data_IF_073695921887
#
_entry.id   IF_073695921887
#
_cell.length_a   1.000
_cell.length_b   1.000
_cell.length_c   1.000
_cell.angle_alpha   90.00
_cell.angle_beta   90.00
_cell.angle_gamma   90.00
#
_symmetry.space_group_name_H-M   'P 1'
#
loop_
_entity.id
_entity.type
_entity.pdbx_description
1 polymer ?
#
# COMPACT_ATOMS: atom_id res chain seq x y z
N UNK A 1 -8.52 -11.67 -30.35
CA UNK A 1 -9.44 -12.26 -28.24
C UNK A 1 -10.48 -11.46 -28.33
N UNK A 2 -11.64 -12.80 -27.70
CA UNK A 2 -12.23 -11.94 -26.91
C UNK A 2 -12.09 -11.26 -25.87
N UNK A 3 -12.93 -9.78 -26.14
CA UNK A 3 -13.17 -8.55 -24.92
C UNK A 3 -13.39 -9.22 -23.99
N UNK A 4 -12.80 -9.30 -22.26
CA UNK A 4 -13.28 -9.34 -21.36
C UNK A 4 -14.44 -8.77 -21.11
N UNK A 5 -15.14 -9.09 -20.65
CA UNK A 5 -16.47 -8.39 -20.27
C UNK A 5 -16.49 -6.58 -19.55
N UNK A 6 -15.87 -6.92 -19.00
CA UNK A 6 -15.09 -6.00 -17.63
C UNK A 6 -14.75 -4.31 -18.66
N UNK A 7 -14.12 -4.95 -19.93
CA UNK A 7 -12.90 -3.56 -20.48
C UNK A 7 -14.29 -3.37 -21.69
N UNK A 8 -15.60 -4.60 -21.82
CA UNK A 8 -16.22 -3.83 -23.30
C UNK A 8 -17.04 -2.45 -22.75
N UNK A 9 -17.46 -2.09 -22.04
CA UNK A 9 -17.97 -0.84 -21.13
C UNK A 9 -16.74 0.73 -22.31
N UNK A 10 -15.25 0.27 -21.60
CA UNK A 10 -14.71 1.33 -21.81
C UNK A 10 -14.46 1.31 -23.58
N UNK A 11 -14.15 0.50 -24.13
CA UNK A 11 -14.56 0.20 -25.94
C UNK A 11 -16.03 0.93 -26.46
N UNK A 12 -16.86 0.54 -25.33
CA UNK A 12 -18.08 1.34 -26.05
C UNK A 12 -18.33 2.55 -25.59
N UNK A 13 -17.69 3.18 -24.39
CA UNK A 13 -17.85 4.42 -24.06
C UNK A 13 -16.68 5.60 -24.72
N UNK A 14 -15.44 4.60 -25.50
CA UNK A 14 -14.69 5.11 -26.62
C UNK A 14 -13.22 5.33 -25.81
N UNK A 15 -13.17 5.29 -23.99
CA UNK A 15 -11.79 5.34 -23.52
C UNK A 15 -10.48 4.14 -23.75
N UNK A 16 -11.41 3.49 -24.31
CA UNK A 16 -10.19 2.67 -25.00
C UNK A 16 -10.62 1.66 -26.11
N UNK A 17 -9.78 1.65 -27.32
CA UNK A 17 -10.20 1.38 -28.44
C UNK A 17 -10.08 -0.23 -28.92
N UNK A 18 -9.07 -0.52 -27.99
CA UNK A 18 -8.89 -2.49 -28.36
C UNK A 18 -8.32 -2.79 -27.32
N UNK A 19 -8.56 -4.13 -26.86
CA UNK A 19 -7.44 -4.96 -25.84
C UNK A 19 -6.27 -5.87 -26.73
N UNK A 20 -4.90 -5.62 -26.45
CA UNK A 20 -4.05 -5.92 -27.33
C UNK A 20 -3.65 -7.31 -26.87
N UNK A 21 -3.00 -7.68 -25.62
CA UNK A 21 -2.91 -8.91 -24.58
C UNK A 21 -3.34 -8.77 -23.03
N UNK A 22 -3.63 -10.20 -22.62
CA UNK A 22 -3.23 -10.19 -21.40
C UNK A 22 -1.93 -9.59 -20.99
N UNK A 23 -1.81 -9.08 -19.53
CA UNK A 23 -0.60 -9.33 -18.84
C UNK A 23 -0.25 -9.77 -17.93
N UNK A 24 -1.32 -9.73 -16.83
CA UNK A 24 -1.05 -10.62 -15.76
C UNK A 24 -2.49 -10.94 -15.23
N UNK A 25 -3.02 -11.96 -14.67
CA UNK A 25 -3.97 -12.32 -14.21
C UNK A 25 -3.97 -13.00 -12.33
N UNK A 26 -4.13 -11.82 -11.41
CA UNK A 26 -4.18 -12.07 -10.17
C UNK A 26 -5.29 -12.67 -9.41
N UNK A 27 -5.70 -13.45 -8.25
CA UNK A 27 -6.59 -13.08 -7.10
C UNK A 27 -7.80 -12.28 -7.51
N UNK A 28 -7.08 -11.01 -7.39
CA UNK A 28 -7.48 -9.51 -6.80
C UNK A 28 -7.87 -8.55 -8.15
N UNK A 29 -7.44 -8.81 -9.06
CA UNK A 29 -7.65 -8.21 -10.19
C UNK A 29 -6.96 -8.69 -11.19
N UNK A 30 -7.28 -8.59 -13.11
CA UNK A 30 -6.43 -8.44 -13.92
C UNK A 30 -6.34 -7.68 -14.15
N UNK A 31 -5.16 -7.78 -15.10
CA UNK A 31 -3.92 -6.29 -15.87
C UNK A 31 -4.06 -6.86 -17.25
N UNK A 32 -4.74 -5.80 -18.42
CA UNK A 32 -4.58 -6.09 -19.77
C UNK A 32 -3.72 -5.06 -20.39
N UNK A 33 -3.50 -5.78 -21.05
CA UNK A 33 -2.67 -4.02 -22.32
C UNK A 33 -3.47 -4.00 -23.49
N UNK A 34 -3.66 -2.70 -23.29
CA UNK A 34 -5.09 -1.91 -23.98
C UNK A 34 -4.36 -0.98 -24.77
N UNK A 35 -5.03 -0.39 -25.94
CA UNK A 35 -4.47 0.91 -26.69
C UNK A 35 -5.39 1.81 -26.77
N UNK A 36 -5.33 3.15 -26.27
CA UNK A 36 -6.42 4.17 -26.31
C UNK A 36 -5.59 5.48 -27.30
N UNK A 37 -6.17 5.45 -28.66
CA UNK A 37 -5.94 6.17 -29.47
C UNK A 37 -4.35 5.79 -30.05
N UNK A 38 -3.32 7.18 -30.15
CA UNK A 38 -2.19 5.93 -30.38
C UNK A 38 -1.06 5.17 -29.53
N UNK A 39 -1.40 5.57 -28.13
CA UNK A 39 -1.05 5.43 -26.77
C UNK A 39 -1.10 3.96 -26.17
N UNK A 40 -0.28 2.93 -25.98
CA UNK A 40 -0.50 1.90 -25.25
C UNK A 40 -0.31 2.26 -23.68
N UNK A 41 -1.59 0.90 -23.17
CA UNK A 41 -2.05 1.34 -21.95
C UNK A 41 -2.19 0.14 -20.87
N UNK A 42 -2.06 -0.09 -19.79
CA UNK A 42 -2.62 -1.13 -19.07
C UNK A 42 -4.15 -0.57 -18.16
N UNK A 43 -4.74 -1.60 -18.33
CA UNK A 43 -6.32 -1.95 -17.66
C UNK A 43 -6.07 -2.80 -16.76
N UNK A 44 -6.13 -2.52 -15.44
CA UNK A 44 -6.66 -2.96 -14.33
C UNK A 44 -7.92 -2.70 -13.94
N UNK A 45 -8.24 -4.59 -14.16
CA UNK A 45 -9.65 -5.03 -13.84
C UNK A 45 -9.56 -5.65 -12.53
N UNK A 46 -10.50 -4.81 -11.80
CA UNK A 46 -10.64 -5.24 -10.52
C UNK A 46 -11.41 -6.40 -10.46
N UNK A 47 -11.49 -7.80 -9.44
CA UNK A 47 -12.24 -8.85 -9.66
C UNK A 47 -13.69 -8.43 -8.68
N UNK A 48 -14.67 -8.51 -8.83
CA UNK A 48 -15.55 -8.51 -7.97
C UNK A 48 -15.73 -9.53 -6.76
N UNK A 49 -15.90 -8.95 -5.67
CA UNK A 49 -15.43 -9.87 -4.19
C UNK A 49 -15.99 -11.44 -4.17
N UNK A 50 -17.29 -11.52 -4.70
CA UNK A 50 -18.25 -12.64 -4.91
C UNK A 50 -17.64 -13.66 -5.89
N UNK A 51 -16.22 -13.09 -6.60
CA UNK A 51 -15.96 -14.36 -7.48
C UNK A 51 -14.48 -14.58 -6.19
N UNK A 52 -14.02 -13.52 -5.52
CA UNK A 52 -13.01 -13.90 -4.66
C UNK A 52 -13.44 -14.66 -3.43
N UNK A 53 -14.54 -14.49 -2.51
CA UNK A 53 -15.02 -15.51 -1.75
C UNK A 53 -15.44 -17.03 -2.29
N UNK A 54 -15.71 -17.50 -3.42
CA UNK A 54 -16.39 -18.28 -4.08
C UNK A 54 -14.74 -19.56 -3.69
N UNK A 55 -13.45 -18.69 -4.39
CA UNK A 55 -12.43 -19.20 -4.44
C UNK A 55 -12.20 -19.68 -3.05
N UNK A 56 -11.92 -18.77 -2.04
CA UNK A 56 -11.83 -18.38 -0.93
C UNK A 56 -12.83 -19.88 0.10
N UNK A 57 -13.80 -20.00 -0.33
CA UNK A 57 -15.02 -21.01 0.10
C UNK A 57 -14.74 -22.04 -0.15
N UNK A 58 -13.99 -22.94 -1.85
CA UNK A 58 -13.67 -24.18 -1.99
C UNK A 58 -12.23 -24.75 -1.59
N UNK A 59 -11.47 -23.73 -1.07
CA UNK A 59 -10.23 -24.01 -0.08
C UNK A 59 -10.46 -24.54 1.27
N UNK A 60 -11.88 -23.50 1.94
CA UNK A 60 -12.53 -23.84 2.99
C UNK A 60 -13.59 -24.73 3.11
N UNK A 61 -13.97 -25.64 2.22
CA UNK A 61 -14.85 -26.71 2.19
C UNK A 61 -14.05 -28.25 2.27
N UNK A 62 -13.02 -28.46 1.93
CA UNK A 62 -11.73 -29.52 1.80
C UNK A 62 -11.66 -29.70 3.13
N UNK A 63 -11.59 -28.42 4.47
CA UNK A 63 -11.37 -29.05 5.82
C UNK A 63 -12.46 -28.66 6.70
N UNK A 64 -12.98 -29.99 6.94
CA UNK A 64 -13.81 -30.04 8.46
C UNK A 64 -15.13 -29.80 8.36
N UNK A 65 -16.08 -30.88 8.34
CA UNK A 65 -17.21 -30.73 8.71
C UNK A 65 -17.01 -30.66 10.62
N UNK A 66 -17.81 -29.73 11.16
CA UNK A 66 -17.72 -29.58 12.41
C UNK A 66 -19.32 -28.69 12.56
N UNK A 67 -20.57 -28.48 12.76
CA UNK A 67 -21.81 -28.98 14.02
C UNK A 67 -21.50 -27.06 14.22
N UNK A 68 -22.85 -26.62 14.33
CA UNK A 68 -22.59 -25.65 14.46
C UNK A 68 -22.69 -24.88 16.34
N UNK A 69 -22.47 -23.67 16.57
CA UNK A 69 -23.22 -22.35 17.36
C UNK A 69 -23.19 -21.67 17.19
N UNK A 70 -23.42 -20.24 17.65
CA UNK A 70 -24.10 -19.35 17.84
C UNK A 70 -23.13 -18.16 16.85
N UNK A 71 -22.07 -18.62 16.62
CA UNK A 71 -20.81 -17.50 16.25
C UNK A 71 -21.03 -17.44 14.63
N UNK A 72 -22.24 -18.26 13.68
CA UNK A 72 -22.06 -18.72 12.05
C UNK A 72 -23.62 -17.41 11.94
N UNK A 73 -24.09 -16.96 13.08
CA UNK A 73 -25.32 -15.91 12.75
C UNK A 73 -24.72 -14.62 12.87
N UNK A 74 -23.79 -14.07 13.78
CA UNK A 74 -22.70 -12.87 14.15
C UNK A 74 -22.29 -12.91 12.51
N UNK A 75 -21.65 -13.57 11.28
CA UNK A 75 -21.04 -13.37 10.59
C UNK A 75 -22.21 -12.58 9.58
N UNK A 76 -23.30 -13.30 9.82
CA UNK A 76 -24.66 -13.32 8.65
C UNK A 76 -25.11 -11.58 8.56
N UNK A 77 -24.75 -10.88 9.08
CA UNK A 77 -24.56 -9.25 9.60
C UNK A 77 -24.39 -8.16 8.53
N UNK A 78 -23.08 -8.80 8.15
CA UNK A 78 -22.62 -7.84 6.87
C UNK A 78 -23.96 -7.91 5.74
N UNK A 79 -24.07 -7.33 5.46
CA UNK A 79 -25.36 -7.17 3.93
C UNK A 79 -24.30 -7.08 3.15
N UNK A 80 -25.25 -7.38 1.96
CA UNK A 80 -24.69 -7.32 1.05
C UNK A 80 -24.40 -5.91 0.20
N UNK A 81 -25.18 -4.95 0.75
CA UNK A 81 -24.73 -3.49 0.56
C UNK A 81 -23.50 -2.83 1.40
N UNK A 82 -23.47 -3.85 2.77
CA UNK A 82 -22.34 -2.89 3.39
C UNK A 82 -21.02 -3.48 3.11
N UNK A 83 -21.02 -4.62 2.57
CA UNK A 83 -20.09 -5.46 1.82
C UNK A 83 -19.70 -4.80 0.47
N UNK A 84 -20.48 -4.24 -0.36
CA UNK A 84 -20.53 -3.45 -1.25
C UNK A 84 -20.11 -1.76 -1.19
N UNK A 85 -20.26 -1.48 0.10
CA UNK A 85 -20.02 0.12 0.40
C UNK A 85 -18.46 -0.11 0.49
N UNK A 86 -18.21 -1.05 1.49
CA UNK A 86 -16.55 -1.09 2.17
C UNK A 86 -16.07 -1.67 0.99
N UNK A 87 -16.36 -2.39 -0.34
CA UNK A 87 -15.52 -2.74 -1.32
C UNK A 87 -15.55 -1.36 -2.60
N UNK A 88 -16.41 -0.60 -2.65
CA UNK A 88 -16.54 0.68 -3.33
C UNK A 88 -15.62 1.84 -2.44
N UNK A 89 -15.42 1.54 -1.50
CA UNK A 89 -14.80 2.78 -0.12
C UNK A 89 -13.35 1.90 -0.60
N UNK A 90 -12.76 0.91 -0.47
CA UNK A 90 -11.35 0.01 -0.90
C UNK A 90 -11.13 0.42 -2.25
N UNK A 91 -11.55 0.39 -3.28
CA UNK A 91 -11.04 0.14 -4.50
C UNK A 91 -11.04 1.86 -4.90
N UNK A 92 -11.56 2.87 -4.16
CA UNK A 92 -11.44 4.39 -4.09
C UNK A 92 -9.89 4.72 -3.70
N UNK A 93 -10.02 3.61 -2.15
CA UNK A 93 -8.29 4.30 -1.03
C UNK A 93 -7.21 3.51 -2.10
N UNK A 94 -7.04 2.50 -3.14
CA UNK A 94 -5.71 2.40 -3.91
C UNK A 94 -5.57 3.32 -5.08
N UNK A 95 -6.52 3.68 -5.62
CA UNK A 95 -6.70 4.56 -6.74
C UNK A 95 -6.38 6.06 -6.17
N UNK A 96 -6.93 6.37 -4.91
CA UNK A 96 -6.88 7.58 -5.08
C UNK A 96 -5.38 8.04 -4.03
N UNK A 97 -5.01 6.78 -3.26
CA UNK A 97 -3.44 6.50 -2.93
C UNK A 97 -2.37 7.02 -4.33
N UNK A 98 -3.01 6.21 -5.67
CA UNK A 98 -1.96 6.16 -6.78
C UNK A 98 -2.31 7.43 -7.43
N UNK A 99 -2.87 8.20 -7.38
CA UNK A 99 -3.46 10.07 -7.97
C UNK A 99 -2.17 10.77 -7.12
N UNK A 100 -2.77 10.38 -5.64
CA UNK A 100 -2.18 11.50 -4.18
C UNK A 100 0.09 10.84 -4.50
N UNK A 101 0.14 9.92 -4.64
CA UNK A 101 1.69 9.67 -5.41
C UNK A 101 2.18 9.48 -6.62
N UNK A 102 1.81 9.87 -8.02
CA UNK A 102 1.81 10.00 -9.05
C UNK A 102 1.94 12.24 -8.88
N UNK A 103 0.83 12.43 -8.25
CA UNK A 103 1.20 14.17 -7.88
C UNK A 103 2.14 14.52 -7.53
N UNK A 104 2.46 13.89 -6.60
CA UNK A 104 3.77 14.32 -5.94
C UNK A 104 5.38 14.04 -6.44
N UNK A 105 5.21 13.50 -7.58
CA UNK A 105 6.26 12.87 -7.99
C UNK A 105 6.90 11.40 -7.78
N UNK A 106 5.79 10.66 -6.89
CA UNK A 106 6.42 9.34 -7.05
C UNK A 106 5.98 8.42 -7.75
N UNK A 107 7.31 7.65 -8.40
CA UNK A 107 7.62 6.99 -9.58
C UNK A 107 6.93 5.62 -9.36
N UNK A 108 5.43 6.10 -9.71
CA UNK A 108 4.28 5.54 -9.86
C UNK A 108 3.90 5.19 -11.21
N UNK A 109 3.40 4.03 -11.67
CA UNK A 109 2.65 4.07 -12.97
C UNK A 109 1.22 5.24 -13.48
N UNK A 110 1.47 5.84 -14.29
CA UNK A 110 0.64 7.53 -14.52
C UNK A 110 -0.76 7.02 -14.52
N UNK A 111 -1.58 7.46 -13.39
CA UNK A 111 -3.11 6.87 -13.80
C UNK A 111 -3.87 8.12 -14.94
N UNK A 112 -4.60 7.33 -15.68
CA UNK A 112 -5.41 7.84 -16.61
C UNK A 112 -7.02 8.19 -16.43
N UNK A 113 -7.33 7.47 -15.46
CA UNK A 113 -8.90 7.25 -14.67
C UNK A 113 -9.28 6.05 -14.82
N UNK A 114 -10.43 6.12 -13.50
CA UNK A 114 -11.10 5.17 -13.39
C UNK A 114 -12.49 4.56 -13.65
N UNK A 115 -12.72 4.04 -14.87
CA UNK A 115 -14.23 3.79 -15.21
C UNK A 115 -14.49 2.35 -14.99
N UNK A 116 -15.93 2.31 -14.94
CA UNK A 116 -16.23 1.60 -14.69
C UNK A 116 -15.65 -0.01 -14.19
N UNK A 117 -14.99 0.66 -12.84
CA UNK A 117 -14.43 -0.47 -11.91
C UNK A 117 -12.74 -0.86 -12.81
N UNK A 118 -12.48 -0.57 -13.39
CA UNK A 118 -11.13 -0.54 -14.15
C UNK A 118 -10.38 0.50 -14.51
N UNK A 119 -9.24 0.00 -13.68
CA UNK A 119 -8.04 1.44 -13.63
C UNK A 119 -7.22 1.80 -15.19
N UNK A 120 -7.17 2.62 -15.77
CA UNK A 120 -6.73 2.80 -16.97
C UNK A 120 -5.09 3.16 -16.42
N UNK A 121 -4.00 3.55 -16.67
CA UNK A 121 -2.96 3.29 -16.37
C UNK A 121 -1.41 2.95 -17.60
N UNK A 122 -0.21 3.68 -16.98
CA UNK A 122 0.79 3.92 -17.66
C UNK A 122 0.86 2.19 -17.86
N UNK A 123 1.57 2.31 -19.08
CA UNK A 123 2.40 0.70 -19.01
C UNK A 123 3.77 0.76 -19.51
N UNK A 124 4.12 0.09 -17.78
CA UNK A 124 5.45 0.39 -17.44
C UNK A 124 6.34 -0.64 -18.44
N UNK A 125 7.19 -0.02 -19.10
CA UNK A 125 8.33 -1.03 -20.01
C UNK A 125 9.78 -1.03 -19.99
N UNK A 126 10.42 -2.03 -20.45
CA UNK A 126 11.56 -1.99 -20.25
C UNK A 126 12.54 -1.38 -21.86
N UNK A 127 13.76 -1.26 -21.55
CA UNK A 127 14.07 -0.83 -22.79
C UNK A 127 13.93 -0.90 -24.18
N UNK A 128 13.31 -2.39 -24.25
CA UNK A 128 13.04 -3.03 -25.55
C UNK A 128 11.29 -2.56 -25.74
N UNK A 129 10.41 -1.73 -25.08
CA UNK A 129 9.63 -1.77 -25.36
C UNK A 129 8.06 -2.70 -24.33
N UNK A 130 9.06 -3.92 -24.05
CA UNK A 130 7.77 -4.92 -23.35
C UNK A 130 7.90 -4.78 -22.27
N UNK A 131 6.89 -5.57 -21.47
CA UNK A 131 6.80 -5.01 -20.27
C UNK A 131 7.90 -5.29 -19.15
N UNK A 132 7.95 -4.25 -18.61
CA UNK A 132 9.20 -4.50 -17.74
C UNK A 132 9.47 -5.32 -16.49
N UNK A 133 10.23 -6.23 -16.43
CA UNK A 133 10.35 -7.14 -15.65
C UNK A 133 10.32 -6.68 -14.18
N UNK A 134 10.13 -7.29 -12.73
CA UNK A 134 10.18 -7.25 -11.56
C UNK A 134 11.84 -6.78 -11.17
N UNK A 135 12.04 -6.02 -10.06
CA UNK A 135 13.12 -5.74 -9.23
C UNK A 135 14.41 -7.72 -8.84
N UNK A 136 13.15 -7.99 -8.53
CA UNK A 136 13.44 -9.87 -8.05
C UNK A 136 13.92 -10.77 -9.67
N UNK A 137 13.60 -9.99 -10.59
CA UNK A 137 13.40 -10.81 -11.75
C UNK A 137 15.22 -9.73 -12.65
N UNK A 138 15.65 -9.74 -12.31
CA UNK A 138 17.05 -8.45 -12.62
C UNK A 138 17.98 -9.09 -11.97
N UNK A 139 19.21 -9.20 -12.93
CA UNK A 139 20.68 -9.22 -12.02
C UNK A 139 21.02 -7.63 -11.91
N UNK A 140 22.02 -7.12 -11.47
CA UNK A 140 22.07 -6.02 -11.13
C UNK A 140 23.56 -5.83 -10.85
N UNK A 141 24.21 -5.17 -11.80
CA UNK A 141 25.47 -4.48 -11.40
C UNK A 141 25.34 -3.68 -9.82
N UNK A 142 27.21 -4.12 -9.13
CA UNK A 142 26.84 -3.22 -7.46
C UNK A 142 26.41 -1.60 -7.58
N UNK A 143 26.79 -1.30 -8.72
CA UNK A 143 26.85 0.36 -8.97
C UNK A 143 24.90 0.80 -9.04
N UNK A 144 24.53 -0.46 -10.02
CA UNK A 144 22.92 -0.23 -10.60
C UNK A 144 22.15 -0.56 -9.31
N UNK A 145 22.70 -1.07 -8.32
CA UNK A 145 21.36 -1.71 -7.02
C UNK A 145 21.86 -0.38 -6.08
N UNK A 146 23.32 0.02 -6.00
CA UNK A 146 23.06 1.25 -5.41
C UNK A 146 22.72 2.66 -5.51
N UNK A 147 22.46 2.62 -7.02
CA UNK A 147 21.34 4.00 -7.47
C UNK A 147 19.80 3.38 -7.32
N UNK A 148 19.42 2.40 -7.26
CA UNK A 148 18.46 2.10 -7.28
C UNK A 148 17.62 2.06 -5.95
N UNK A 149 18.59 1.81 -5.09
CA UNK A 149 18.76 1.40 -3.68
C UNK A 149 18.24 2.83 -3.25
N UNK A 150 19.14 3.91 -3.79
CA UNK A 150 18.93 5.41 -3.50
C UNK A 150 17.56 6.18 -3.99
N UNK A 151 17.13 5.84 -5.38
CA UNK A 151 15.93 5.95 -5.81
C UNK A 151 14.71 5.51 -5.25
N UNK A 152 15.00 4.37 -4.70
CA UNK A 152 13.29 4.18 -3.74
C UNK A 152 12.94 4.26 -2.74
N UNK A 153 14.55 4.59 -2.22
CA UNK A 153 14.14 5.34 -0.78
C UNK A 153 13.61 6.96 -0.90
N UNK A 154 14.34 7.70 -1.30
CA UNK A 154 13.42 8.85 -1.92
C UNK A 154 12.24 8.97 -2.48
N UNK A 155 11.92 7.72 -3.16
CA UNK A 155 10.05 7.57 -3.55
C UNK A 155 9.69 6.90 -2.17
N UNK A 156 10.01 6.47 -1.09
CA UNK A 156 9.74 6.25 0.20
C UNK A 156 9.19 7.08 1.12
N UNK A 157 10.48 8.14 0.99
CA UNK A 157 10.24 9.37 1.66
C UNK A 157 9.03 10.33 1.13
N UNK A 158 9.08 10.22 -0.01
CA UNK A 158 7.95 11.06 -0.81
C UNK A 158 6.47 10.88 -0.12
N UNK A 159 6.80 9.35 -0.43
CA UNK A 159 5.26 8.69 0.20
C UNK A 159 4.91 8.90 1.88
N UNK A 160 6.07 8.83 2.14
CA UNK A 160 5.70 9.28 4.10
C UNK A 160 5.86 10.71 4.18
N UNK A 161 5.83 11.28 3.51
CA UNK A 161 5.37 12.91 3.93
C UNK A 161 4.23 13.03 3.16
N UNK A 162 3.69 12.45 2.43
CA UNK A 162 1.97 12.07 2.10
C UNK A 162 1.44 11.96 3.54
N UNK A 163 2.15 11.37 4.59
CA UNK A 163 1.36 10.11 5.28
C UNK A 163 1.17 9.17 4.83
N UNK A 164 1.53 8.54 3.84
CA UNK A 164 1.59 7.11 3.35
C UNK A 164 3.00 6.07 3.56
N UNK A 165 2.20 5.16 3.92
CA UNK A 165 3.19 3.83 3.79
C UNK A 165 2.14 2.69 2.62
N UNK A 166 3.50 2.04 1.68
CA UNK A 166 3.12 1.10 0.81
C UNK A 166 2.25 0.14 1.93
N UNK A 167 2.91 -0.48 2.45
CA UNK A 167 2.90 -1.88 3.52
C UNK A 167 2.93 -3.16 2.87
N UNK A 168 3.66 -3.24 1.56
CA UNK A 168 4.11 -4.39 1.19
C UNK A 168 5.05 -4.55 0.23
N UNK A 169 6.15 -3.17 0.49
CA UNK A 169 6.93 -2.72 -0.88
C UNK A 169 8.12 -4.25 -0.65
N UNK A 170 8.28 -4.56 -1.91
CA UNK A 170 9.25 -5.83 -1.97
C UNK A 170 9.99 -5.39 -3.47
N UNK A 171 10.64 -6.85 -3.57
CA UNK A 171 11.43 -6.99 -4.85
C UNK A 171 10.04 -7.47 -6.40
N UNK A 172 8.83 -7.57 -5.70
CA UNK A 172 8.11 -7.90 -6.44
C UNK A 172 6.97 -6.95 -6.80
N UNK A 173 7.30 -6.21 -6.39
CA UNK A 173 6.03 -4.45 -6.49
C UNK A 173 7.36 -3.20 -6.37
N UNK A 174 8.15 -3.75 -7.45
CA UNK A 174 8.79 -2.96 -8.12
C UNK A 174 9.13 -3.12 -9.41
N UNK A 175 8.75 -2.84 -10.55
CA UNK A 175 9.28 -2.81 -12.15
C UNK A 175 10.35 -2.26 -12.34
N UNK A 176 11.41 -2.84 -12.79
CA UNK A 176 12.59 -2.28 -13.74
C UNK A 176 12.41 -1.82 -14.63
N UNK A 177 11.80 -0.18 -15.28
CA UNK A 177 11.60 0.10 -16.74
C UNK A 177 12.68 0.79 -17.55
N UNK A 178 12.78 1.59 -18.68
CA UNK A 178 13.82 1.76 -19.43
C UNK A 178 15.33 2.42 -18.30
N UNK A 179 13.92 3.89 -17.72
CA UNK A 179 14.41 4.82 -16.59
C UNK A 179 15.08 4.74 -15.68
N UNK A 180 14.68 3.41 -15.06
CA UNK A 180 14.62 2.81 -13.72
C UNK A 180 13.52 2.18 -12.56
N UNK A 181 14.00 1.99 -11.40
CA UNK A 181 12.53 1.74 -10.94
C UNK A 181 11.13 2.46 -11.03
N UNK A 182 10.12 1.36 -10.96
CA UNK A 182 8.60 1.68 -10.63
C UNK A 182 8.49 1.21 -9.78
N UNK A 183 7.31 2.02 -8.70
CA UNK A 183 6.68 1.51 -7.79
C UNK A 183 5.37 0.54 -8.13
N UNK A 184 4.60 -0.25 -7.76
CA UNK A 184 3.43 -0.65 -8.15
C UNK A 184 2.69 -1.53 -7.11
N UNK A 185 1.60 -1.77 -7.58
CA UNK A 185 0.37 -2.15 -6.24
C UNK A 185 0.42 -2.19 -4.73
N UNK A 186 -0.74 -1.11 -4.65
CA UNK A 186 -0.60 -0.02 -3.94
C UNK A 186 -2.09 -0.39 -2.77
N UNK A 187 -3.05 -1.42 -2.56
CA UNK A 187 -3.84 -2.13 -2.21
C UNK A 187 -3.92 -2.28 -0.59
N UNK A 188 -2.43 -2.43 -0.21
CA UNK A 188 -1.96 -2.73 1.08
C UNK A 188 -1.35 -0.90 1.50
N UNK A 189 -1.79 0.03 0.99
CA UNK A 189 -1.24 1.66 1.56
C UNK A 189 -1.82 1.82 2.63
N UNK A 190 -1.40 2.02 3.96
CA UNK A 190 -2.01 2.82 5.22
C UNK A 190 -1.52 4.15 5.70
N UNK A 191 -2.33 4.61 6.05
CA UNK A 191 -1.71 6.00 6.69
C UNK A 191 -1.10 5.87 8.06
N UNK A 192 0.34 6.52 7.91
CA UNK A 192 1.12 6.38 9.04
C UNK A 192 1.07 7.20 10.23
N UNK A 193 0.00 7.84 10.40
CA UNK A 193 -0.40 8.84 11.70
C UNK A 193 -1.72 8.19 12.51
N UNK A 194 -2.30 6.91 11.45
CA UNK A 194 -3.39 6.79 11.41
C UNK A 194 -3.60 5.11 11.82
N UNK A 195 -2.39 4.57 12.32
CA UNK A 195 -2.31 2.77 11.83
C UNK A 195 -0.80 3.04 13.01
N UNK A 196 -1.46 2.32 14.10
CA UNK A 196 -0.16 1.38 15.39
C UNK A 196 0.70 0.80 14.78
N UNK A 197 0.56 0.17 13.65
CA UNK A 197 1.57 -0.76 12.96
C UNK A 197 2.45 -0.21 11.74
N UNK A 198 1.98 1.27 11.27
CA UNK A 198 2.57 1.94 10.40
C UNK A 198 3.91 2.26 10.81
N UNK A 199 5.17 2.04 11.58
CA UNK A 199 6.53 2.17 11.89
C UNK A 199 6.86 0.79 11.38
N UNK A 200 6.36 -0.06 11.93
CA UNK A 200 6.74 -1.57 11.75
C UNK A 200 6.57 -2.02 10.10
N UNK A 201 5.46 -1.68 9.43
CA UNK A 201 5.39 -1.74 8.06
C UNK A 201 6.67 -0.96 7.16
N UNK A 202 6.73 0.22 7.77
CA UNK A 202 8.18 1.14 6.68
C UNK A 202 8.97 0.18 6.99
N UNK A 203 9.56 0.33 8.60
CA UNK A 203 11.13 -0.25 9.01
C UNK A 203 11.22 -2.03 7.83
N UNK A 204 9.44 -2.59 7.85
CA UNK A 204 10.00 -3.94 6.69
C UNK A 204 9.90 -3.28 5.24
N UNK A 205 9.08 -2.60 4.88
CA UNK A 205 8.99 -1.83 3.45
C UNK A 205 10.80 -1.56 3.22
N UNK A 206 11.62 -0.56 3.68
CA UNK A 206 12.65 -0.36 3.60
C UNK A 206 13.62 -1.63 4.08
N UNK A 207 13.81 -2.03 4.84
CA UNK A 207 13.89 -3.24 5.12
C UNK A 207 14.21 -4.17 3.69
N UNK A 208 12.85 -4.58 2.85
CA UNK A 208 12.92 -5.88 1.85
C UNK A 208 13.73 -5.09 1.08
N UNK A 209 13.89 -3.62 0.57
CA UNK A 209 14.84 -2.91 0.07
C UNK A 209 15.90 -3.20 0.07
N UNK A 210 16.31 -2.78 1.16
CA UNK A 210 17.93 -3.20 1.49
C UNK A 210 18.35 -4.73 1.08
N UNK A 211 17.41 -5.76 1.49
CA UNK A 211 17.52 -7.37 1.78
C UNK A 211 17.79 -7.75 0.27
N UNK A 212 17.15 -7.32 -0.75
CA UNK A 212 16.74 -7.32 -2.60
C UNK A 212 18.16 -6.88 -2.73
N UNK A 213 18.44 -5.38 -2.81
CA UNK A 213 19.60 -5.10 -3.27
C UNK A 213 20.81 -5.47 -2.60
N UNK A 214 20.84 -5.24 -1.47
CA UNK A 214 22.36 -5.95 -0.97
C UNK A 214 22.63 -7.27 -0.96
N UNK A 215 21.57 -8.05 -2.12
CA UNK A 215 22.40 -9.03 -2.68
C UNK A 215 23.30 -8.71 -3.76
N UNK A 216 23.57 -7.75 -4.29
CA UNK A 216 24.48 -7.49 -5.46
C UNK A 216 25.46 -5.82 -4.65
N UNK A 217 24.95 -5.48 -3.50
CA UNK A 217 25.53 -4.31 -2.97
C UNK A 217 25.64 -4.48 -1.41
N UNK A 218 26.52 -5.73 -0.59
CA UNK A 218 26.29 -6.19 0.31
C UNK A 218 26.41 -4.75 1.87
N UNK A 219 26.98 -3.73 1.44
CA UNK A 219 27.09 -2.50 2.25
C UNK A 219 25.87 -1.86 2.52
N UNK A 220 24.21 -2.01 1.69
CA UNK A 220 23.47 -1.53 1.93
C UNK A 220 22.50 -2.40 3.18
N UNK A 221 22.69 -3.69 3.44
CA UNK A 221 21.91 -4.26 4.63
C UNK A 221 22.56 -3.65 6.07
N UNK A 222 23.70 -2.93 6.17
CA UNK A 222 24.14 -2.28 7.24
C UNK A 222 23.51 -0.99 7.62
N UNK A 223 22.33 -0.58 6.48
CA UNK A 223 21.81 0.66 6.92
C UNK A 223 20.76 0.59 7.60
N UNK A 224 20.35 1.74 8.19
CA UNK A 224 19.20 1.79 9.23
C UNK A 224 18.00 3.40 8.53
N UNK A 225 17.93 3.39 7.33
CA UNK A 225 17.14 4.53 6.84
C UNK A 225 15.31 4.20 7.47
N UNK A 226 15.03 3.12 7.29
CA UNK A 226 13.37 2.96 8.02
C UNK A 226 13.03 3.83 9.44
N UNK A 227 14.58 3.35 9.82
CA UNK A 227 14.52 3.94 11.35
C UNK A 227 14.23 5.39 11.17
N UNK A 228 15.96 6.09 10.52
CA UNK A 228 15.82 7.29 10.04
C UNK A 228 14.98 8.42 9.96
N UNK A 229 14.26 7.58 8.95
CA UNK A 229 12.86 8.46 7.78
C UNK A 229 11.99 8.37 9.11
N UNK A 230 11.44 7.73 10.09
CA UNK A 230 10.56 7.57 11.17
C UNK A 230 10.73 8.41 11.77
N UNK A 231 12.14 8.27 12.36
CA UNK A 231 12.09 9.65 13.45
C UNK A 231 12.13 11.12 13.00
N UNK A 232 12.48 11.18 11.78
CA UNK A 232 12.81 12.63 11.15
C UNK A 232 10.80 12.67 10.62
N UNK A 233 9.98 11.97 10.47
CA UNK A 233 8.83 11.91 10.24
C UNK A 233 7.98 11.95 11.51
N UNK A 234 7.91 11.71 12.44
CA UNK A 234 7.67 12.19 14.32
C UNK A 234 7.81 13.22 14.66
N UNK A 235 9.17 13.76 14.28
CA UNK A 235 9.85 14.96 14.42
C UNK A 235 8.83 16.42 13.61
N UNK A 236 8.42 15.60 12.93
CA UNK A 236 7.54 16.66 11.65
C UNK A 236 8.77 17.37 10.92
N UNK A 237 9.77 17.17 10.74
CA UNK A 237 11.61 17.39 10.34
C UNK A 237 11.53 16.20 8.67
N UNK A 238 11.01 15.61 8.15
CA UNK A 238 10.60 14.98 6.91
C UNK A 238 10.57 15.63 6.04
N UNK A 239 11.10 15.79 5.21
CA UNK A 239 11.17 16.63 3.38
C UNK A 239 11.46 15.73 2.37
N UNK A 240 11.02 15.88 1.14
CA UNK A 240 10.71 15.15 0.28
C UNK A 240 12.54 15.23 -0.27
N UNK A 241 13.08 16.30 -0.03
CA UNK A 241 14.65 16.78 0.02
C UNK A 241 15.55 16.07 0.88
N UNK A 242 14.95 15.51 2.29
CA UNK A 242 15.87 15.47 3.54
C UNK A 242 16.43 14.45 3.01
N UNK A 243 18.30 14.63 3.18
CA UNK A 243 18.81 13.77 3.24
C UNK A 243 19.47 13.01 4.22
N UNK A 244 19.49 11.13 3.95
CA UNK A 244 19.23 10.49 4.92
C UNK A 244 21.18 10.10 5.09
N UNK A 245 21.51 9.57 6.35
CA UNK A 245 22.71 8.91 6.10
C UNK A 245 22.49 7.77 6.42
N UNK A 246 21.34 7.21 6.62
CA UNK A 246 21.66 5.33 6.34
C UNK A 246 22.23 4.98 7.79
N UNK A 247 22.47 5.82 8.94
CA UNK A 247 22.88 5.88 10.77
C UNK A 247 22.06 5.99 11.16
N UNK A 248 21.85 5.35 12.00
CA UNK A 248 20.36 5.24 13.14
C UNK A 248 21.31 4.83 14.36
N UNK A 249 21.39 5.57 15.69
CA UNK A 249 21.78 5.13 16.76
C UNK A 249 20.48 5.10 17.16
N UNK A 250 20.62 3.89 17.84
CA UNK A 250 19.00 3.74 18.83
C UNK A 250 19.04 4.51 20.17
N UNK A 251 18.28 4.97 20.22
CA UNK A 251 18.05 6.21 21.46
C UNK A 251 18.02 5.32 22.68
N UNK A 252 18.84 4.47 23.77
CA UNK A 252 19.15 3.66 24.88
C UNK A 252 18.24 4.47 25.74
N UNK A 253 17.36 5.80 25.65
CA UNK A 253 16.63 6.03 26.55
C UNK A 253 15.47 5.07 26.90
N UNK A 254 15.36 4.01 27.35
CA UNK A 254 13.85 3.58 27.61
C UNK A 254 13.05 5.07 28.21
N UNK A 255 12.14 5.16 27.32
CA UNK A 255 10.59 5.79 27.79
C UNK A 255 10.74 5.21 29.29
N UNK A 256 10.61 6.31 30.59
CA UNK A 256 10.01 6.20 31.83
C UNK A 256 8.79 5.56 31.71
N UNK A 257 8.18 4.59 31.39
CA UNK A 257 6.99 4.18 31.66
C UNK A 257 5.95 4.12 32.79
N UNK A 258 6.86 4.50 33.96
CA UNK A 258 6.09 4.44 35.51
C UNK A 258 5.93 6.06 34.97
N UNK A 259 6.47 7.41 34.82
CA UNK A 259 6.06 8.45 34.41
C UNK A 259 4.55 8.40 32.92
N UNK A 260 4.84 7.72 32.29
CA UNK A 260 3.63 8.00 31.19
C UNK A 260 2.86 7.47 31.98
N UNK A 261 2.69 5.86 32.89
CA UNK A 261 1.17 5.40 33.80
C UNK A 261 1.10 5.85 34.81
N UNK A 262 2.23 7.32 35.55
CA UNK A 262 1.44 7.98 36.54
C UNK A 262 0.83 9.31 36.20
N UNK A 263 1.17 9.77 34.64
CA UNK A 263 0.63 11.08 33.98
C UNK A 263 -1.03 10.65 33.61
N UNK A 264 -0.98 9.24 33.16
CA UNK A 264 -2.31 8.16 32.48
C UNK A 264 -2.97 8.05 33.72
N UNK A 265 -2.64 8.00 34.95
CA UNK A 265 -3.67 7.80 36.02
C UNK A 265 -3.69 9.13 36.79
N UNK A 266 -3.53 10.15 36.82
CA UNK A 266 -3.45 11.39 37.29
C UNK A 266 -4.60 12.13 36.49
N UNK A 267 -4.57 12.13 35.59
CA UNK A 267 -5.50 12.09 34.55
C UNK A 267 -6.90 11.45 34.52
N UNK A 268 -6.88 10.30 34.93
CA UNK A 268 -8.17 9.87 35.02
C UNK A 268 -8.27 10.32 36.39
N UNK A 269 -7.60 10.28 37.52
CA UNK A 269 -8.62 10.49 38.67
C UNK A 269 -8.90 11.58 38.79
N UNK A 270 -8.52 12.85 38.07
CA UNK A 270 -9.01 14.29 38.09
C UNK A 270 -10.27 13.72 37.44
N UNK A 271 -10.56 13.03 35.99
CA UNK A 271 -11.91 13.00 35.44
C UNK A 271 -12.47 12.25 36.51
N UNK A 272 -12.20 11.36 37.16
CA UNK A 272 -13.63 10.77 37.83
C UNK A 272 -13.82 12.04 39.16
N UNK A 273 -12.96 12.88 39.67
CA UNK A 273 -13.25 13.60 40.80
C UNK A 273 -14.63 15.08 40.03
N UNK A 274 -14.18 15.15 38.97
CA UNK A 274 -14.72 16.37 38.09
C UNK A 274 -15.99 15.79 38.01
N UNK A 275 -16.17 14.09 37.45
CA UNK A 275 -17.88 13.75 37.50
C UNK A 275 -18.52 13.61 38.48
N UNK A 276 -17.56 12.90 39.81
CA UNK A 276 -18.02 12.92 40.89
C UNK A 276 -18.97 14.36 41.43
N UNK A 277 -17.86 15.35 41.20
CA UNK A 277 -18.82 16.92 41.43
C UNK A 277 -19.50 17.31 40.76
N UNK A 278 -19.61 16.76 39.31
CA UNK A 278 -20.80 17.18 38.66
C UNK A 278 -22.25 16.17 39.13
N UNK A 279 -21.84 14.81 39.55
CA UNK A 279 -23.32 14.05 40.02
C UNK A 279 -23.72 14.83 41.30
N UNK A 280 -22.80 15.14 42.35
CA UNK A 280 -22.82 15.81 43.52
C UNK A 280 -24.12 17.22 43.99
N UNK A 281 -23.43 17.78 42.78
CA UNK A 281 -23.93 18.95 42.33
C UNK A 281 -25.45 18.72 41.67
N UNK A 282 -25.50 17.79 40.84
CA UNK A 282 -26.83 17.23 40.38
C UNK A 282 -27.97 16.54 41.42
N UNK A 283 -27.28 16.00 42.48
CA UNK A 283 -28.21 15.59 43.55
C UNK A 283 -28.23 16.75 45.07
N UNK A 284 -27.86 17.97 44.26
CA UNK A 284 -28.27 18.71 45.26
C UNK A 284 -29.62 19.93 45.07
N UNK A 285 -30.37 19.74 43.81
CA UNK A 285 -31.41 20.57 43.37
C UNK A 285 -32.59 19.19 43.53
#
# INVERSE_FOLDING_TARGET
MKTPQGLQALIDDGIIDAVIRPLKSGKEASVYVVRSGDMVRCAKVYKDLAQRSFQARVQYQEGRKVRGSREARAIGKATRFGRKQQENDWKNTEVDALYQLAAAGVRVPQPYGFFNGVLVMELVTDAEGRAAPRLGEVDLEPAQARAFHRFLLQQVVRMLCLGLIHGDLSEYNVLVAADGPVIIDLPQVVSAAGNNAARAMLLRDVGNLANTLGQFAPELLRTRYGEEMWALFEQGRLRPDSELSGAFADDTHRADVDDIMAAINDARQEAIIRQQGREAANASD
#
